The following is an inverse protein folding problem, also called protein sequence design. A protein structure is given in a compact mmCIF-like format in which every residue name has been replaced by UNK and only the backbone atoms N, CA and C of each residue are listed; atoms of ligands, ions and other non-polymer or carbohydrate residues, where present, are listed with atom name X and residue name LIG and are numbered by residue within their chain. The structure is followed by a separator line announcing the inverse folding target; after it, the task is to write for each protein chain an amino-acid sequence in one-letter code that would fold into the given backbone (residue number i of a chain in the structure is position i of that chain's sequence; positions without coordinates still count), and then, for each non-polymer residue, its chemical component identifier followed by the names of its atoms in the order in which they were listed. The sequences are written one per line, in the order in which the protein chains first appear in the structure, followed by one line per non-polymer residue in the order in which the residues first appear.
data_IF_009662704079
#
_entry.id   IF_009662704079
#
_cell.length_a   1.000
_cell.length_b   1.000
_cell.length_c   1.000
_cell.angle_alpha   90.00
_cell.angle_beta   90.00
_cell.angle_gamma   90.00
#
_symmetry.space_group_name_H-M   'P 1'
#
loop_
_entity.id
_entity.type
_entity.pdbx_description
1 polymer ?
#
# COMPACT_ATOMS: atom_id res chain seq x y z
N UNK A 1 -11.87 -12.37 -1.90
CA UNK A 1 -13.10 -12.15 -1.25
C UNK A 1 -14.22 -12.75 -1.51
N UNK A 2 -14.39 -13.68 -0.07
CA UNK A 2 -15.83 -14.47 -0.54
C UNK A 2 -16.58 -13.05 -0.39
N UNK A 3 -17.64 -12.53 -1.22
CA UNK A 3 -18.16 -11.61 -1.40
C UNK A 3 -20.11 -12.12 -0.99
N UNK A 4 -20.31 -13.62 -0.09
CA UNK A 4 -21.36 -13.54 0.00
C UNK A 4 -22.16 -12.83 0.98
N UNK A 5 -21.44 -11.95 1.78
CA UNK A 5 -22.41 -10.87 2.41
C UNK A 5 -22.59 -9.68 2.07
N UNK A 6 -21.65 -9.08 0.94
CA UNK A 6 -21.81 -8.09 0.65
C UNK A 6 -22.33 -7.65 -0.77
N UNK A 7 -23.67 -8.16 -0.85
CA UNK A 7 -24.01 -8.34 -2.10
C UNK A 7 -25.61 -7.38 -1.57
N UNK A 8 -25.68 -6.32 -3.04
CA UNK A 8 -27.08 -5.80 -3.31
C UNK A 8 -27.89 -6.12 -3.70
N UNK A 9 -29.46 -6.82 -3.46
CA UNK A 9 -30.21 -7.37 -4.58
C UNK A 9 -30.38 -6.62 -6.04
N UNK A 10 -29.82 -6.02 -6.00
CA UNK A 10 -29.45 -4.99 -7.51
C UNK A 10 -28.07 -4.87 -8.10
N UNK A 11 -27.34 -5.73 -7.50
CA UNK A 11 -25.70 -6.45 -8.39
C UNK A 11 -25.49 -7.80 -7.43
N UNK A 12 -26.13 -8.98 -7.53
CA UNK A 12 -25.73 -10.26 -7.75
C UNK A 12 -24.24 -10.50 -7.67
N UNK A 13 -23.58 -11.14 -7.40
CA UNK A 13 -22.55 -11.50 -7.47
C UNK A 13 -22.66 -12.57 -8.61
N UNK A 14 -22.39 -12.87 -9.76
CA UNK A 14 -22.44 -13.99 -10.25
C UNK A 14 -21.53 -15.06 -9.89
N UNK A 15 -19.94 -14.78 -9.22
CA UNK A 15 -19.39 -16.02 -8.94
C UNK A 15 -19.33 -16.31 -7.73
N UNK A 16 -20.22 -16.17 -7.03
CA UNK A 16 -19.78 -16.75 -5.70
C UNK A 16 -19.28 -18.48 -5.22
N UNK A 17 -18.58 -18.31 -4.29
CA UNK A 17 -17.93 -19.95 -4.03
C UNK A 17 -18.74 -20.68 -3.58
N UNK A 18 -19.79 -19.99 -3.26
CA UNK A 18 -20.98 -20.95 -2.52
C UNK A 18 -22.39 -21.17 -3.54
N UNK A 19 -22.50 -22.33 -3.86
CA UNK A 19 -23.58 -22.76 -4.24
C UNK A 19 -25.16 -21.95 -3.64
N UNK A 20 -25.88 -21.93 -4.57
CA UNK A 20 -27.11 -20.71 -4.61
C UNK A 20 -27.96 -21.17 -3.12
N UNK A 21 -28.23 -22.52 -3.03
CA UNK A 21 -29.19 -22.51 -1.69
C UNK A 21 -28.03 -22.32 -0.74
N UNK A 22 -26.84 -22.66 0.12
CA UNK A 22 -25.85 -22.10 1.04
C UNK A 22 -25.53 -20.93 0.65
N UNK A 23 -25.55 -19.78 -0.08
CA UNK A 23 -25.68 -18.41 0.08
C UNK A 23 -25.44 -17.61 1.15
N UNK A 24 -26.54 -17.86 2.24
CA UNK A 24 -26.56 -17.52 3.28
C UNK A 24 -26.44 -18.27 4.65
N UNK A 25 -25.38 -19.49 4.61
CA UNK A 25 -25.41 -20.09 5.44
C UNK A 25 -24.13 -19.57 5.93
N UNK A 26 -24.06 -18.95 7.33
CA UNK A 26 -22.76 -18.55 8.28
C UNK A 26 -23.10 -19.15 9.31
N UNK A 27 -21.57 -19.74 9.74
CA UNK A 27 -20.85 -20.07 11.22
C UNK A 27 -20.93 -18.98 12.25
N UNK A 28 -21.43 -19.44 13.12
CA UNK A 28 -21.00 -18.31 14.12
C UNK A 28 -19.61 -17.86 14.21
N UNK A 29 -18.51 -18.56 13.98
CA UNK A 29 -17.26 -18.47 14.03
C UNK A 29 -16.96 -17.26 12.89
N UNK A 30 -17.52 -17.70 11.59
CA UNK A 30 -17.65 -16.67 10.35
C UNK A 30 -18.16 -15.19 10.61
N UNK A 31 -19.79 -15.40 11.39
CA UNK A 31 -20.46 -14.11 11.39
C UNK A 31 -19.65 -13.52 12.47
N UNK A 32 -19.18 -13.83 13.59
CA UNK A 32 -18.14 -12.52 14.20
C UNK A 32 -16.78 -12.01 13.64
N UNK A 33 -16.47 -12.84 13.01
CA UNK A 33 -14.87 -12.47 12.09
C UNK A 33 -15.55 -11.49 11.07
N UNK A 34 -16.70 -11.74 10.07
CA UNK A 34 -17.43 -10.61 9.46
C UNK A 34 -18.03 -9.32 10.16
N UNK A 35 -18.69 -9.17 11.21
CA UNK A 35 -19.08 -8.08 12.27
C UNK A 35 -17.73 -7.40 12.60
N UNK A 36 -16.38 -7.83 13.17
CA UNK A 36 -15.24 -7.57 13.40
C UNK A 36 -15.00 -6.28 11.88
N UNK A 37 -14.84 -7.15 10.75
CA UNK A 37 -14.62 -6.78 9.40
C UNK A 37 -15.33 -5.57 8.98
N UNK A 38 -16.62 -6.28 9.17
CA UNK A 38 -17.83 -5.31 8.25
C UNK A 38 -17.87 -3.63 8.91
N UNK A 39 -17.41 -3.51 10.83
CA UNK A 39 -16.85 -2.51 11.12
C UNK A 39 -15.98 -1.50 11.05
N UNK A 40 -14.72 -2.37 10.42
CA UNK A 40 -13.84 -1.41 10.09
C UNK A 40 -13.61 -1.14 8.69
N UNK A 41 -14.42 -2.05 8.02
CA UNK A 41 -14.49 -1.70 6.31
C UNK A 41 -15.84 -1.37 5.91
N UNK A 42 -16.54 -0.39 6.37
CA UNK A 42 -18.20 -0.49 5.74
C UNK A 42 -17.60 1.20 4.72
N UNK A 43 -18.47 0.64 3.82
CA UNK A 43 -18.59 1.65 2.79
C UNK A 43 -19.67 2.73 3.02
N UNK A 44 -19.94 3.77 2.38
CA UNK A 44 -21.30 4.76 2.77
C UNK A 44 -22.26 4.95 1.98
N UNK A 45 -22.96 3.55 1.69
CA UNK A 45 -24.20 3.47 1.29
C UNK A 45 -25.63 3.24 2.18
N UNK A 46 -25.12 3.48 3.38
CA UNK A 46 -26.42 3.09 4.26
C UNK A 46 -27.33 4.35 4.15
N UNK A 47 -28.64 3.59 4.46
CA UNK A 47 -29.76 4.44 4.36
C UNK A 47 -30.54 4.57 5.53
N UNK A 48 -30.11 3.37 6.48
CA UNK A 48 -30.25 3.99 7.90
C UNK A 48 -29.33 4.70 8.66
N UNK A 49 -29.78 5.69 9.50
CA UNK A 49 -28.56 6.61 10.29
C UNK A 49 -28.71 6.45 11.74
N UNK A 50 -28.51 6.41 12.92
CA UNK A 50 -28.71 6.71 14.06
C UNK A 50 -29.38 7.92 14.32
N UNK A 51 -30.29 7.97 15.26
CA UNK A 51 -30.93 9.81 15.22
C UNK A 51 -29.81 10.27 16.16
N UNK A 52 -30.05 11.66 15.57
CA UNK A 52 -29.09 12.70 15.94
C UNK A 52 -29.64 14.28 15.62
N UNK A 53 -29.60 14.80 16.33
CA UNK A 53 -29.72 16.25 16.71
C UNK A 53 -29.63 16.99 15.10
N UNK A 54 -28.30 16.57 14.98
CA UNK A 54 -27.78 17.10 13.20
C UNK A 54 -27.64 16.41 12.42
N UNK A 55 -27.60 16.98 11.22
CA UNK A 55 -27.56 15.71 10.54
C UNK A 55 -25.67 15.48 9.59
N UNK A 56 -25.17 14.64 9.71
CA UNK A 56 -24.08 14.10 9.53
C UNK A 56 -23.56 13.13 8.53
N UNK A 57 -22.73 13.02 7.60
CA UNK A 57 -22.10 11.68 6.62
C UNK A 57 -21.71 10.82 7.27
N UNK A 58 -22.06 9.61 6.89
CA UNK A 58 -22.19 8.13 7.25
C UNK A 58 -20.38 7.96 7.54
N UNK A 59 -19.94 7.60 8.17
CA UNK A 59 -18.78 6.99 8.52
C UNK A 59 -18.22 5.71 7.68
N UNK A 60 -17.54 5.98 6.54
CA UNK A 60 -16.63 4.63 6.49
C UNK A 60 -16.02 4.10 7.30
N UNK A 61 -15.83 2.73 7.64
CA UNK A 61 -15.05 2.05 8.70
C UNK A 61 -13.51 2.43 8.73
N UNK A 62 -12.93 2.66 9.97
CA UNK A 62 -11.71 2.91 9.95
C UNK A 62 -10.75 2.87 9.02
N UNK A 63 -10.61 1.62 9.09
CA UNK A 63 -9.55 1.18 8.75
C UNK A 63 -9.66 0.66 6.82
N UNK A 64 -10.65 1.39 6.43
CA UNK A 64 -11.04 1.95 5.27
C UNK A 64 -10.60 2.96 4.72
N UNK A 65 -10.25 3.84 5.61
CA UNK A 65 -9.87 5.41 4.98
C UNK A 65 -8.19 5.21 5.52
N UNK A 66 -7.99 3.97 5.51
CA UNK A 66 -6.31 4.30 5.64
C UNK A 66 -5.70 3.46 4.75
N UNK A 67 -4.11 3.30 4.73
CA UNK A 67 -3.40 2.61 3.69
C UNK A 67 -2.63 2.27 5.16
N UNK A 68 -2.59 0.95 6.08
CA UNK A 68 -1.68 0.35 6.84
C UNK A 68 -0.35 0.06 6.42
N UNK A 69 0.52 0.59 7.44
CA UNK A 69 1.21 -0.80 7.70
C UNK A 69 1.72 -1.43 8.63
N UNK A 70 2.00 -2.29 9.03
CA UNK A 70 2.44 -2.74 10.27
C UNK A 70 3.35 -4.28 10.58
N UNK A 71 4.16 -4.29 11.85
CA UNK A 71 5.40 -5.69 11.76
C UNK A 71 4.58 -6.74 11.79
N UNK A 72 5.50 -7.57 10.86
CA UNK A 72 5.18 -9.49 11.36
C UNK A 72 6.29 -10.22 12.04
N UNK A 73 6.06 -10.65 12.92
CA UNK A 73 7.29 -11.76 13.25
C UNK A 73 7.49 -12.77 12.60
N UNK A 74 7.88 -13.88 13.32
CA UNK A 74 8.25 -15.43 12.74
C UNK A 74 6.86 -15.98 13.78
N UNK A 75 5.70 -15.70 14.55
CA UNK A 75 5.00 -16.30 15.45
C UNK A 75 3.74 -15.01 15.38
N UNK A 76 2.78 -15.54 16.19
CA UNK A 76 1.85 -14.25 16.56
C UNK A 76 2.17 -13.44 17.63
N UNK A 77 2.81 -14.44 18.48
CA UNK A 77 3.44 -13.27 19.65
C UNK A 77 4.47 -12.82 19.83
N UNK A 78 5.46 -12.49 18.63
CA UNK A 78 6.29 -11.72 17.87
C UNK A 78 5.34 -10.43 17.33
N UNK A 79 4.11 -11.18 17.00
CA UNK A 79 3.72 -9.86 15.57
C UNK A 79 3.25 -9.01 16.81
N UNK A 80 2.15 -9.86 17.57
CA UNK A 80 1.56 -9.03 18.67
C UNK A 80 2.58 -8.21 19.58
N UNK A 81 3.55 -8.26 20.02
CA UNK A 81 4.50 -7.82 20.98
C UNK A 81 5.36 -6.65 19.67
N UNK A 82 5.43 -6.56 18.56
CA UNK A 82 6.22 -5.58 17.59
C UNK A 82 5.24 -4.20 17.64
N UNK A 83 4.08 -4.92 17.36
CA UNK A 83 2.55 -3.87 17.21
C UNK A 83 2.14 -3.28 18.39
N UNK A 84 2.52 -3.54 19.60
CA UNK A 84 2.09 -3.42 20.66
C UNK A 84 2.77 -1.48 21.27
N UNK A 85 1.98 -0.90 20.60
CA UNK A 85 2.68 0.84 20.92
C UNK A 85 2.01 1.02 22.30
N UNK A 86 3.25 1.17 22.88
CA UNK A 86 3.06 1.78 24.18
C UNK A 86 2.94 3.60 24.16
N UNK A 87 4.14 4.10 23.28
CA UNK A 87 4.43 5.72 23.41
C UNK A 87 4.10 5.97 22.14
N UNK A 88 2.69 6.15 21.93
CA UNK A 88 1.89 6.54 20.21
C UNK A 88 2.60 8.31 19.78
N UNK A 89 2.65 8.83 18.52
CA UNK A 89 2.95 10.11 18.47
C UNK A 89 1.76 10.39 18.72
N UNK A 90 2.09 11.92 18.47
CA UNK A 90 0.71 12.62 19.04
C UNK A 90 0.06 12.72 20.10
N UNK A 91 1.16 11.96 21.16
CA UNK A 91 0.79 12.29 22.58
C UNK A 91 1.98 12.43 23.14
N UNK A 92 1.59 13.63 23.97
CA UNK A 92 3.01 14.11 25.57
C UNK A 92 2.80 13.75 26.35
N UNK A 93 3.13 12.27 26.80
CA UNK A 93 3.25 11.46 27.70
C UNK A 93 3.83 12.13 28.99
N UNK A 94 4.32 13.58 29.01
CA UNK A 94 4.73 13.90 30.17
C UNK A 94 3.79 14.84 31.08
N UNK A 95 3.00 15.17 30.11
CA UNK A 95 2.02 16.12 30.12
C UNK A 95 0.72 15.31 30.72
N UNK A 96 0.06 14.31 29.57
CA UNK A 96 -0.99 13.73 29.65
C UNK A 96 -1.02 12.32 29.98
N UNK A 97 -2.00 11.91 30.88
CA UNK A 97 -2.30 10.17 30.64
C UNK A 97 -2.92 10.06 30.41
N UNK A 98 -3.04 8.77 29.57
CA UNK A 98 -3.86 8.30 28.58
C UNK A 98 -4.25 7.04 29.35
N UNK A 99 -6.02 7.17 29.57
CA UNK A 99 -6.89 6.32 30.21
C UNK A 99 -6.96 5.23 28.79
N UNK A 100 -6.46 4.38 28.81
CA UNK A 100 -7.04 3.05 27.60
C UNK A 100 -8.19 2.61 28.15
N UNK A 101 -8.82 2.67 27.49
CA UNK A 101 -10.40 2.04 26.97
C UNK A 101 -11.01 1.78 26.12
N UNK A 102 -11.92 0.27 26.04
CA UNK A 102 -12.21 -0.27 24.93
C UNK A 102 -13.86 -0.06 24.55
N UNK A 103 -14.24 -0.17 23.45
CA UNK A 103 -15.74 0.44 22.87
C UNK A 103 -16.64 -0.20 24.25
N UNK A 104 -16.38 -1.27 24.57
CA UNK A 104 -17.14 -2.78 25.03
C UNK A 104 -17.05 -2.50 26.44
N UNK A 105 -16.42 -1.32 27.05
CA UNK A 105 -16.28 -1.30 28.70
C UNK A 105 -16.98 -0.37 29.03
N UNK A 106 -17.69 0.94 27.87
CA UNK A 106 -18.98 1.77 27.80
C UNK A 106 -20.29 1.14 27.81
N UNK A 107 -21.01 1.58 28.55
CA UNK A 107 -22.57 1.48 27.91
C UNK A 107 -22.50 1.66 26.84
N UNK A 108 -23.77 1.80 26.12
CA UNK A 108 -23.89 1.15 24.60
C UNK A 108 -24.20 3.32 24.57
N UNK A 109 -25.47 3.62 25.10
CA UNK A 109 -25.62 4.87 25.37
C UNK A 109 -24.83 5.85 25.25
N UNK A 110 -23.74 5.59 26.05
CA UNK A 110 -22.54 6.66 26.20
C UNK A 110 -21.74 6.51 25.44
N UNK A 111 -21.15 5.85 25.43
CA UNK A 111 -20.74 4.85 23.62
C UNK A 111 -21.13 6.05 22.81
N UNK A 112 -22.26 5.58 21.94
CA UNK A 112 -23.22 5.88 21.13
C UNK A 112 -23.41 7.71 21.34
N UNK A 113 -23.55 8.37 22.47
CA UNK A 113 -22.85 9.63 22.15
C UNK A 113 -21.93 10.43 22.55
N UNK A 114 -20.72 10.03 22.61
CA UNK A 114 -18.94 10.28 22.80
C UNK A 114 -19.39 10.10 20.66
N UNK A 115 -19.64 8.91 20.43
CA UNK A 115 -19.45 8.82 18.98
C UNK A 115 -19.90 9.49 18.08
N UNK A 116 -21.16 10.32 18.33
CA UNK A 116 -22.57 11.35 17.41
C UNK A 116 -21.24 12.35 17.75
N UNK A 117 -20.15 12.96 18.68
CA UNK A 117 -19.24 14.33 18.66
C UNK A 117 -18.77 13.66 17.16
N UNK A 118 -18.52 12.99 16.64
CA UNK A 118 -17.38 12.93 15.55
C UNK A 118 -15.77 13.19 15.42
N UNK A 119 -15.90 13.27 17.21
CA UNK A 119 -14.13 13.35 17.79
C UNK A 119 -13.72 11.76 17.61
N UNK A 120 -12.60 11.60 17.15
CA UNK A 120 -11.52 11.12 17.02
C UNK A 120 -11.10 10.46 18.40
N UNK A 121 -11.02 9.58 19.10
CA UNK A 121 -10.68 8.86 20.16
C UNK A 121 -9.34 9.35 21.02
N UNK A 122 -9.10 9.70 21.45
CA UNK A 122 -7.87 10.21 22.44
C UNK A 122 -7.06 8.75 23.08
N UNK A 123 -7.44 7.63 22.83
CA UNK A 123 -6.74 6.09 22.87
C UNK A 123 -6.96 5.44 22.33
N UNK A 124 -5.53 4.53 21.86
CA UNK A 124 -5.31 3.52 20.94
C UNK A 124 -6.40 2.09 21.38
N UNK A 125 -7.09 1.94 22.50
CA UNK A 125 -7.74 0.63 22.86
C UNK A 125 -9.42 1.18 22.19
N UNK A 126 -9.59 2.62 22.37
CA UNK A 126 -10.78 2.88 21.75
C UNK A 126 -11.13 2.83 20.11
N UNK A 127 -10.02 3.52 19.65
CA UNK A 127 -9.74 3.50 18.29
C UNK A 127 -9.61 2.05 17.38
N UNK A 128 -9.05 1.28 17.75
CA UNK A 128 -8.82 0.26 17.24
C UNK A 128 -10.10 -0.96 17.67
N UNK A 129 -11.33 -0.41 18.34
CA UNK A 129 -12.28 -0.98 18.81
C UNK A 129 -13.72 -0.01 18.14
N UNK A 130 -13.43 1.11 17.47
CA UNK A 130 -14.46 1.64 17.06
C UNK A 130 -15.48 1.36 16.35
N UNK A 131 -16.90 1.77 16.15
CA UNK A 131 -17.62 1.44 15.65
C UNK A 131 -17.98 2.87 14.58
N UNK A 132 -18.13 1.94 13.32
CA UNK A 132 -18.83 3.02 12.42
C UNK A 132 -20.42 2.81 12.24
N UNK A 133 -20.60 1.21 12.80
CA UNK A 133 -22.48 1.06 12.59
C UNK A 133 -22.92 0.80 14.28
N UNK A 134 -23.73 1.10 14.41
CA UNK A 134 -24.73 0.60 15.31
C UNK A 134 -25.38 -1.47 14.69
N UNK A 135 -24.91 -1.90 14.96
CA UNK A 135 -25.93 -3.24 14.52
C UNK A 135 -26.57 -4.32 15.64
N UNK A 136 -27.49 -4.15 15.32
CA UNK A 136 -28.56 -5.44 15.66
C UNK A 136 -28.58 -6.44 15.71
N UNK A 137 -28.90 -7.63 15.88
CA UNK A 137 -28.88 -8.97 15.55
C UNK A 137 -29.88 -9.70 16.31
N UNK A 138 -30.62 -10.06 15.65
CA UNK A 138 -32.17 -10.99 15.69
C UNK A 138 -31.93 -12.44 15.02
N UNK A 139 -31.93 -13.28 15.64
CA UNK A 139 -32.19 -14.47 15.28
C UNK A 139 -33.65 -15.62 15.26
N UNK A 140 -33.60 -15.97 14.11
CA UNK A 140 -34.88 -16.58 13.10
C UNK A 140 -34.27 -17.92 12.90
N UNK A 141 -35.07 -19.15 13.51
CA UNK A 141 -34.39 -20.47 12.97
C UNK A 141 -33.22 -21.33 13.00
N UNK A 142 -32.09 -20.29 13.94
CA UNK A 142 -30.19 -20.16 13.92
C UNK A 142 -30.16 -19.21 12.91
N UNK A 143 -30.60 -18.48 11.87
CA UNK A 143 -30.32 -17.72 11.13
C UNK A 143 -30.40 -16.42 11.55
N UNK A 144 -28.94 -15.18 11.52
CA UNK A 144 -29.28 -14.27 12.05
C UNK A 144 -29.58 -13.41 10.82
N UNK A 145 -30.81 -12.09 11.30
CA UNK A 145 -31.39 -10.86 10.82
C UNK A 145 -30.03 -9.51 11.52
N UNK A 146 -29.69 -9.29 10.40
CA UNK A 146 -28.89 -8.44 10.76
C UNK A 146 -29.63 -6.63 10.38
N UNK A 147 -29.39 -5.43 11.26
CA UNK A 147 -29.73 -4.52 11.31
C UNK A 147 -28.91 -3.33 11.53
N UNK A 148 -28.31 -2.67 10.48
CA UNK A 148 -27.41 -1.56 10.71
C UNK A 148 -27.85 -0.29 10.78
N UNK A 149 -26.99 0.55 11.69
CA UNK A 149 -27.21 2.05 11.96
C UNK A 149 -26.30 2.66 11.43
N UNK A 150 -25.84 3.67 10.52
CA UNK A 150 -24.67 4.79 10.30
C UNK A 150 -24.44 5.42 11.75
N UNK A 151 -23.39 5.71 12.11
CA UNK A 151 -22.76 6.57 12.73
C UNK A 151 -21.89 7.81 11.87
N UNK A 152 -21.76 8.78 12.30
CA UNK A 152 -21.20 9.72 11.83
C UNK A 152 -19.09 9.78 11.49
N UNK A 153 -18.85 10.47 10.51
CA UNK A 153 -17.43 9.86 9.76
C UNK A 153 -16.47 10.77 11.12
N UNK A 154 -15.69 9.87 11.15
CA UNK A 154 -14.08 10.64 11.62
C UNK A 154 -13.49 11.12 11.06
N UNK A 155 -12.90 12.14 11.10
CA UNK A 155 -11.73 12.92 10.60
C UNK A 155 -10.48 12.03 10.73
N UNK A 156 -9.98 11.50 9.56
CA UNK A 156 -8.60 10.97 9.55
C UNK A 156 -7.48 12.13 9.69
N UNK A 157 -7.89 12.87 9.31
CA UNK A 157 -6.54 14.11 9.14
C UNK A 157 -5.90 14.18 10.42
N UNK A 158 -4.64 14.31 10.46
CA UNK A 158 -3.55 14.40 11.54
C UNK A 158 -4.06 13.20 13.07
N UNK A 159 -4.47 12.41 12.49
CA UNK A 159 -4.83 11.15 13.78
C UNK A 159 -3.80 10.67 13.67
N UNK A 160 -2.69 11.44 14.44
CA UNK A 160 -1.00 10.71 14.51
C UNK A 160 -1.12 9.56 15.82
N UNK A 161 -2.75 9.74 16.74
CA UNK A 161 -2.25 8.78 17.34
C UNK A 161 -2.73 7.14 16.71
N UNK A 162 -3.37 6.94 15.67
CA UNK A 162 -2.87 6.11 14.79
C UNK A 162 -1.37 5.19 14.17
N UNK A 163 -0.79 4.86 14.93
CA UNK A 163 0.47 4.45 14.73
C UNK A 163 0.95 3.63 13.08
N UNK A 164 -0.38 3.00 12.14
CA UNK A 164 -0.05 1.70 11.46
C UNK A 164 -0.31 2.88 10.16
N UNK A 165 -1.00 4.16 10.27
CA UNK A 165 -1.12 4.82 8.91
C UNK A 165 0.14 5.44 8.43
N UNK A 166 -0.09 5.26 7.68
CA UNK A 166 1.07 5.54 5.66
C UNK A 166 0.37 7.07 6.03
N UNK A 167 1.44 8.38 5.48
CA UNK A 167 1.09 9.69 5.77
C UNK A 167 1.27 10.18 4.41
N UNK A 168 0.61 10.96 3.95
CA UNK A 168 0.72 12.22 2.80
C UNK A 168 0.75 13.72 3.86
N UNK A 169 1.40 14.47 2.99
CA UNK A 169 1.10 15.96 3.21
C UNK A 169 0.39 16.87 1.88
N UNK A 170 -0.83 16.76 2.45
CA UNK A 170 -2.01 17.81 1.46
C UNK A 170 -1.45 19.26 1.47
N UNK A 171 -0.22 19.19 0.13
CA UNK A 171 -0.61 20.85 0.34
C UNK A 171 -1.47 21.83 0.50
N UNK A 172 -2.87 21.82 -0.46
CA UNK A 172 -3.94 22.30 -0.30
C UNK A 172 -4.29 23.04 0.92
N UNK A 173 -4.36 21.96 1.78
CA UNK A 173 -5.30 21.65 3.34
C UNK A 173 -4.33 22.20 4.14
N UNK A 174 -3.14 21.93 3.68
CA UNK A 174 -1.91 22.08 4.83
C UNK A 174 -1.50 21.69 5.57
N UNK A 175 -2.51 19.92 5.97
CA UNK A 175 -2.31 19.12 6.80
C UNK A 175 -2.17 17.78 6.13
N UNK A 176 -1.73 17.05 7.07
CA UNK A 176 -1.08 15.11 7.04
C UNK A 176 -2.94 14.60 6.91
N UNK A 177 -2.38 13.88 5.82
CA UNK A 177 -4.03 12.87 5.19
C UNK A 177 -3.50 11.76 5.11
N UNK A 178 -4.16 10.42 5.04
CA UNK A 178 -3.77 9.32 5.03
C UNK A 178 -3.82 9.13 3.81
N UNK A 179 -2.33 8.34 2.85
CA UNK A 179 -2.03 8.00 1.68
C UNK A 179 -2.74 6.85 1.08
N UNK A 180 -4.32 6.51 0.82
CA UNK A 180 -5.10 6.00 0.22
C UNK A 180 -4.32 5.01 -0.83
N UNK A 181 -4.87 3.89 -1.43
CA UNK A 181 -3.82 3.17 -2.43
C UNK A 181 -5.41 3.36 -3.62
N UNK A 182 -5.30 3.34 -4.84
CA UNK A 182 -6.18 3.47 -5.87
C UNK A 182 -6.47 2.64 -6.75
N UNK A 183 -7.06 1.79 -7.64
CA UNK A 183 -7.43 1.11 -8.76
C UNK A 183 -6.16 0.91 -9.15
N UNK A 184 -5.47 2.42 -9.41
CA UNK A 184 -4.09 2.32 -10.70
C UNK A 184 -3.13 1.75 -9.68
N UNK A 185 -2.77 1.63 -8.64
CA UNK A 185 -1.90 1.15 -7.99
C UNK A 185 -2.17 -0.40 -7.95
N UNK A 186 -3.00 -1.01 -8.39
CA UNK A 186 -2.80 -2.22 -8.02
C UNK A 186 -2.08 -3.19 -8.98
N UNK A 187 -1.12 -4.69 -8.42
CA UNK A 187 -0.44 -4.92 -8.80
C UNK A 187 1.09 -3.74 -8.78
N UNK A 188 1.21 -3.10 -8.30
CA UNK A 188 2.43 -1.99 -7.61
C UNK A 188 2.89 -2.82 -6.44
N UNK A 189 3.92 -3.53 -6.33
CA UNK A 189 4.38 -4.15 -4.89
C UNK A 189 4.90 -2.72 -4.22
N UNK A 190 4.90 -3.09 -3.07
CA UNK A 190 5.23 -2.31 -1.43
C UNK A 190 6.58 -1.78 -1.55
N UNK A 191 7.37 -2.11 -1.83
CA UNK A 191 8.95 -1.74 -2.11
C UNK A 191 9.28 -0.53 -3.39
N UNK A 192 8.30 -0.96 -3.79
CA UNK A 192 8.41 0.54 -4.98
C UNK A 192 7.72 2.01 -4.33
N UNK A 193 7.80 1.79 -3.22
CA UNK A 193 7.46 3.12 -2.39
C UNK A 193 7.75 3.29 -0.91
N UNK A 194 8.89 2.35 -1.43
CA UNK A 194 9.85 2.68 0.16
C UNK A 194 9.73 3.54 1.05
N UNK A 195 10.11 4.68 0.40
CA UNK A 195 10.22 6.46 1.39
C UNK A 195 8.68 7.07 1.60
N UNK A 196 7.51 5.86 1.36
CA UNK A 196 6.31 6.28 1.83
C UNK A 196 6.64 5.56 3.04
N UNK A 197 7.18 4.75 3.84
CA UNK A 197 7.21 4.08 5.05
C UNK A 197 7.90 4.22 5.64
N UNK A 198 9.13 5.29 5.65
CA UNK A 198 10.31 5.19 6.46
C UNK A 198 10.80 6.78 5.65
N UNK A 199 11.03 7.46 6.68
CA UNK A 199 11.96 9.11 6.36
C UNK A 199 13.37 8.72 5.66
N UNK A 200 13.19 9.44 4.32
CA UNK A 200 14.65 9.68 3.90
C UNK A 200 14.51 10.69 3.02
N UNK A 201 14.28 11.84 3.69
CA UNK A 201 14.43 13.40 3.29
C UNK A 201 14.83 14.21 4.61
N UNK A 202 15.25 15.03 4.48
CA UNK A 202 16.03 16.16 5.07
C UNK A 202 14.92 17.10 5.48
N UNK A 203 13.98 17.40 4.50
CA UNK A 203 12.81 18.53 4.86
C UNK A 203 11.79 18.46 5.96
N UNK A 204 11.90 19.00 6.84
CA UNK A 204 10.93 18.80 8.31
C UNK A 204 9.19 18.49 7.65
N UNK A 205 8.92 19.26 6.51
CA UNK A 205 7.72 19.12 6.36
C UNK A 205 7.38 18.24 4.85
N UNK A 206 8.07 17.29 3.91
CA UNK A 206 8.21 16.70 3.24
C UNK A 206 7.44 15.23 3.24
N UNK A 207 8.18 14.35 4.53
CA UNK A 207 7.89 13.21 4.88
C UNK A 207 7.24 13.06 6.23
N UNK A 208 6.49 12.19 6.44
CA UNK A 208 5.89 11.52 7.86
C UNK A 208 6.06 10.51 8.08
N UNK A 209 6.85 9.58 9.02
CA UNK A 209 7.24 7.89 9.39
C UNK A 209 5.90 7.41 10.04
N UNK A 210 4.83 6.83 9.62
CA UNK A 210 4.69 6.10 10.35
C UNK A 210 4.85 5.77 11.61
N UNK A 211 3.83 5.89 12.74
CA UNK A 211 3.87 5.58 13.81
C UNK A 211 4.40 4.58 14.31
N UNK A 212 4.15 3.17 14.03
CA UNK A 212 4.85 2.20 13.94
C UNK A 212 6.68 1.81 13.26
N UNK A 213 6.78 2.64 12.52
CA UNK A 213 8.13 2.24 12.07
C UNK A 213 8.93 3.32 13.52
N UNK A 214 8.58 4.47 13.31
CA UNK A 214 9.07 5.29 15.31
C UNK A 214 9.37 3.92 16.02
N UNK A 215 7.89 3.66 16.47
CA UNK A 215 7.79 2.40 17.71
C UNK A 215 9.14 1.19 17.43
N UNK A 216 9.46 0.72 16.09
CA UNK A 216 10.30 -0.21 16.18
C UNK A 216 11.65 0.52 16.08
N UNK A 217 11.60 1.48 15.36
CA UNK A 217 13.29 2.14 15.76
C UNK A 217 13.59 2.20 17.28
N UNK A 218 11.95 3.13 18.21
CA UNK A 218 12.62 2.98 19.47
C UNK A 218 12.65 1.55 19.89
N UNK A 219 12.35 0.72 19.64
CA UNK A 219 12.72 -1.05 20.22
C UNK A 219 14.07 -1.66 20.42
N UNK A 220 14.60 -0.83 18.89
CA UNK A 220 15.91 -1.21 18.72
C UNK A 220 16.66 -0.41 19.44
N UNK A 221 16.73 0.83 19.60
CA UNK A 221 17.85 1.83 19.93
C UNK A 221 18.02 1.70 21.30
N UNK A 222 16.31 1.13 22.13
CA UNK A 222 16.84 0.54 23.70
C UNK A 222 17.11 -1.07 23.69
N UNK A 223 17.40 -1.47 22.44
CA UNK A 223 17.99 -3.00 22.51
C UNK A 223 17.26 -3.86 22.99
N UNK A 224 15.85 -3.53 23.02
CA UNK A 224 14.96 -4.75 22.90
C UNK A 224 14.57 -5.54 22.16
N UNK A 225 15.19 -5.30 20.97
CA UNK A 225 15.30 -6.30 19.82
C UNK A 225 16.51 -6.15 19.09
N UNK A 226 17.16 -6.64 18.43
CA UNK A 226 18.25 -7.18 18.21
C UNK A 226 18.76 -5.99 17.07
N UNK A 227 19.73 -5.79 16.82
CA UNK A 227 20.23 -5.18 15.57
C UNK A 227 20.07 -5.83 14.27
N UNK A 228 20.25 -6.84 13.72
CA UNK A 228 20.06 -7.94 12.99
C UNK A 228 18.50 -8.65 13.12
N UNK A 229 17.60 -8.07 13.44
CA UNK A 229 16.39 -8.37 13.23
C UNK A 229 16.05 -8.01 11.93
N UNK A 230 15.44 -9.12 11.37
CA UNK A 230 14.72 -9.19 10.23
C UNK A 230 13.24 -9.09 10.20
N UNK A 231 13.05 -7.40 10.44
CA UNK A 231 11.86 -7.11 10.59
C UNK A 231 10.90 -7.00 9.27
N UNK A 232 9.91 -7.60 8.84
CA UNK A 232 8.89 -7.85 8.07
C UNK A 232 7.40 -6.48 8.94
N UNK A 233 8.27 -5.80 7.17
CA UNK A 233 6.27 -4.59 7.34
C UNK A 233 5.70 -4.99 6.32
N UNK A 234 4.10 -5.02 6.82
CA UNK A 234 3.28 -5.81 6.44
C UNK A 234 1.85 -4.44 5.89
N UNK A 235 1.17 -4.80 4.68
CA UNK A 235 0.79 -4.42 4.54
C UNK A 235 -1.23 -4.99 3.98
N UNK A 236 -1.93 -4.62 4.11
CA UNK A 236 -3.23 -5.04 3.96
C UNK A 236 -4.70 -4.77 3.97
N UNK A 237 -5.50 -4.23 3.15
CA UNK A 237 -6.85 -3.26 2.61
C UNK A 237 -7.82 -3.93 1.66
N UNK A 238 -8.59 -3.05 1.77
CA UNK A 238 -9.64 -3.02 0.48
C UNK A 238 -9.24 -1.74 -0.38
N UNK A 239 -9.35 -1.88 -1.56
CA UNK A 239 -9.35 -0.57 -2.61
C UNK A 239 -11.20 -0.47 -2.64
N UNK A 240 -11.73 0.93 -2.48
CA UNK A 240 -13.01 1.50 -3.16
C UNK A 240 -12.66 1.50 -5.13
N UNK A 241 -14.04 1.72 -5.04
CA UNK A 241 -14.47 1.97 -6.69
C UNK A 241 -14.55 3.20 -7.09
N UNK A 242 -13.82 3.90 -6.60
CA UNK A 242 -13.39 5.31 -6.84
C UNK A 242 -14.97 6.44 -6.51
N UNK A 243 -15.96 5.59 -6.26
CA UNK A 243 -17.10 6.34 -6.63
C UNK A 243 -17.44 6.92 -5.24
N UNK A 244 -17.41 8.48 -4.93
CA UNK A 244 -17.61 9.20 -3.87
C UNK A 244 -18.59 8.74 -2.92
N UNK A 245 -20.02 8.51 -3.91
CA UNK A 245 -21.26 8.29 -2.85
C UNK A 245 -21.63 6.68 -2.40
N UNK A 246 -20.75 5.94 -3.16
CA UNK A 246 -20.93 4.45 -2.19
C UNK A 246 -19.68 4.27 -1.71
N UNK A 247 -18.37 4.12 -2.65
CA UNK A 247 -16.73 3.98 -1.78
C UNK A 247 -17.33 2.48 -2.16
N UNK A 248 -17.76 1.50 -2.90
CA UNK A 248 -17.88 0.12 -2.53
C UNK A 248 -16.33 -0.52 -2.80
N UNK A 249 -15.96 -1.62 -2.03
CA UNK A 249 -14.69 -2.44 -2.14
C UNK A 249 -14.65 -3.07 -3.10
N UNK A 250 -13.45 -2.99 -4.10
CA UNK A 250 -13.15 -2.97 -5.38
C UNK A 250 -12.17 -3.65 -5.40
N UNK A 251 -11.45 -3.86 -4.92
CA UNK A 251 -9.81 -4.98 -4.81
C UNK A 251 -9.60 -5.02 -3.30
N UNK A 252 -8.96 -5.91 -3.43
CA UNK A 252 -7.88 -5.77 -1.84
C UNK A 252 -6.94 -6.14 -2.34
N UNK A 253 -5.74 -5.96 -1.52
CA UNK A 253 -4.69 -5.63 -1.38
C UNK A 253 -3.58 -6.33 -0.58
N UNK A 254 -2.89 -7.04 -0.18
CA UNK A 254 -1.69 -7.75 0.61
C UNK A 254 -0.58 -7.80 0.10
N UNK A 255 0.45 -7.51 0.66
CA UNK A 255 2.18 -7.22 0.62
C UNK A 255 2.83 -7.08 1.66
N UNK A 256 4.06 -7.73 1.54
CA UNK A 256 5.06 -7.30 2.60
C UNK A 256 6.85 -6.66 1.95
N UNK A 257 7.69 -6.66 2.99
CA UNK A 257 8.97 -6.74 2.72
C UNK A 257 9.13 -6.89 3.88
N UNK A 258 10.71 -7.57 3.88
CA UNK A 258 11.62 -7.84 4.80
C UNK A 258 12.93 -7.33 4.85
N UNK A 259 13.56 -6.71 6.00
CA UNK A 259 14.78 -5.80 5.75
C UNK A 259 15.33 -5.86 7.78
N UNK A 260 16.65 -6.12 7.51
CA UNK A 260 17.26 -6.14 9.10
C UNK A 260 17.12 -4.81 9.42
N UNK A 261 17.14 -4.14 11.22
CA UNK A 261 16.97 -3.48 11.39
C UNK A 261 17.81 -2.59 11.86
N UNK A 262 18.72 -2.89 11.70
CA UNK A 262 20.55 -1.65 11.59
C UNK A 262 20.29 -1.23 9.95
N UNK A 263 19.69 -2.16 8.72
CA UNK A 263 19.43 -1.67 7.57
C UNK A 263 18.27 -0.54 7.74
N UNK A 264 17.38 -0.81 8.34
CA UNK A 264 15.94 -0.21 8.45
C UNK A 264 16.16 1.24 8.95
N UNK A 265 17.54 1.21 10.10
CA UNK A 265 17.35 2.08 11.25
C UNK A 265 19.17 2.52 11.19
N UNK A 266 19.41 3.31 10.19
CA UNK A 266 21.38 2.42 9.69
C UNK A 266 21.59 4.01 10.60
N UNK A 267 22.55 3.59 11.82
CA UNK A 267 23.03 4.85 12.76
C UNK A 267 24.01 5.67 11.71
N UNK A 268 24.29 5.32 10.51
CA UNK A 268 25.61 6.26 9.48
C UNK A 268 25.23 7.95 9.90
N UNK A 269 26.11 8.46 10.66
CA UNK A 269 25.63 10.22 10.59
C UNK A 269 25.31 11.18 9.49
N UNK A 270 25.88 10.91 8.10
CA UNK A 270 25.96 11.24 6.81
C UNK A 270 24.35 10.35 6.17
N UNK A 271 23.34 11.06 6.42
CA UNK A 271 22.13 10.49 5.43
C UNK A 271 22.05 9.96 4.13
N UNK A 272 23.27 10.59 3.26
CA UNK A 272 23.49 9.84 2.05
C UNK A 272 24.34 8.97 1.70
N UNK A 273 25.04 8.14 3.01
CA UNK A 273 25.17 7.45 3.12
C UNK A 273 24.80 6.02 4.00
N UNK A 274 23.33 6.43 4.36
CA UNK A 274 22.53 5.91 5.45
C UNK A 274 21.63 4.31 4.03
N UNK A 275 21.45 3.15 4.76
CA UNK A 275 20.80 2.47 3.44
C UNK A 275 19.63 3.03 3.49
N UNK A 276 18.32 3.63 4.36
CA UNK A 276 17.25 3.62 3.54
C UNK A 276 17.84 4.50 2.48
N UNK A 277 18.55 5.94 3.05
CA UNK A 277 18.30 6.31 1.04
C UNK A 277 19.12 5.69 0.26
N UNK A 278 20.20 5.49 0.19
CA UNK A 278 20.75 4.08 -0.65
C UNK A 278 19.61 3.23 -1.43
N UNK A 279 18.56 2.79 -0.39
CA UNK A 279 17.37 1.75 -1.09
C UNK A 279 16.45 2.73 -1.91
N UNK A 280 16.06 3.91 -1.58
CA UNK A 280 15.20 4.86 -2.18
C UNK A 280 15.27 5.15 -3.17
N UNK A 281 17.03 5.81 -3.21
CA UNK A 281 17.89 5.85 -4.36
C UNK A 281 17.67 4.67 -5.67
N UNK A 282 18.00 3.81 -5.23
CA UNK A 282 17.55 2.25 -5.98
C UNK A 282 16.88 1.96 -6.89
N UNK A 283 15.19 2.21 -5.82
CA UNK A 283 14.33 2.09 -6.21
C UNK A 283 13.51 3.22 -7.37
N UNK A 284 14.26 4.38 -6.96
CA UNK A 284 13.94 5.59 -8.35
C UNK A 284 14.75 5.15 -9.40
N UNK A 285 15.99 4.62 -9.12
CA UNK A 285 16.51 4.06 -10.37
C UNK A 285 15.83 3.19 -11.33
N UNK A 286 15.38 2.22 -10.84
CA UNK A 286 14.69 1.08 -11.14
C UNK A 286 13.42 2.11 -11.65
N UNK A 287 12.69 2.72 -11.18
CA UNK A 287 11.24 3.31 -11.86
C UNK A 287 11.93 3.70 -13.28
N UNK A 288 12.66 4.79 -13.21
CA UNK A 288 13.65 5.18 -14.55
C UNK A 288 14.05 4.14 -15.92
N UNK A 289 14.36 2.98 -15.19
CA UNK A 289 14.52 1.93 -16.59
C UNK A 289 13.57 1.31 -16.68
N UNK A 290 12.13 1.32 -15.61
CA UNK A 290 10.70 0.70 -16.05
C UNK A 290 10.12 1.66 -17.17
N UNK A 291 10.38 3.06 -17.11
CA UNK A 291 9.89 3.84 -17.77
C UNK A 291 10.59 3.76 -19.11
N UNK A 292 11.73 3.24 -19.02
CA UNK A 292 12.73 3.17 -20.50
C UNK A 292 12.06 1.85 -21.32
N UNK A 293 11.48 0.96 -20.57
CA UNK A 293 10.99 -0.20 -21.06
C UNK A 293 9.37 -0.27 -21.46
N UNK A 294 8.98 0.63 -20.38
CA UNK A 294 7.46 1.32 -21.15
C UNK A 294 7.35 2.05 -22.64
N UNK A 295 8.40 3.01 -22.70
CA UNK A 295 8.50 4.12 -23.63
C UNK A 295 9.25 2.88 -24.93
N UNK A 296 10.26 1.89 -25.00
CA UNK A 296 10.47 0.70 -25.86
C UNK A 296 9.06 0.40 -26.28
N UNK A 297 8.38 0.02 -25.48
CA UNK A 297 6.69 -0.97 -25.44
C UNK A 297 5.69 -0.15 -26.48
N UNK A 298 6.11 0.93 -26.19
CA UNK A 298 4.86 1.94 -26.85
C UNK A 298 5.50 2.49 -28.13
N UNK A 299 6.89 2.67 -28.86
CA UNK A 299 7.33 2.66 -29.41
C UNK A 299 7.23 1.50 -30.59
N UNK A 300 6.97 0.22 -30.23
CA UNK A 300 6.91 -0.73 -31.14
C UNK A 300 5.33 -0.17 -31.79
N UNK A 301 4.18 -0.02 -30.89
CA UNK A 301 2.73 0.03 -30.94
C UNK A 301 2.48 1.67 -32.35
N UNK A 302 3.85 2.31 -32.26
CA UNK A 302 3.83 3.65 -32.92
C UNK A 302 4.22 3.13 -34.60
N UNK A 303 5.01 2.03 -34.81
CA UNK A 303 5.61 1.29 -35.30
C UNK A 303 4.65 0.67 -36.14
N UNK A 304 3.99 -0.02 -35.40
CA UNK A 304 2.36 -0.95 -36.11
C UNK A 304 1.49 0.57 -36.02
N UNK A 305 1.13 1.28 -35.77
CA UNK A 305 0.20 2.48 -36.43
C UNK A 305 -0.92 2.36 -35.36
N UNK A 306 -1.00 0.99 -34.49
CA UNK A 306 -1.92 1.08 -33.42
C UNK A 306 -2.28 1.82 -32.19
N UNK A 307 -3.15 3.02 -32.12
CA UNK A 307 -3.78 3.30 -30.96
C UNK A 307 -3.98 2.83 -29.77
N UNK A 308 -3.44 2.55 -28.66
CA UNK A 308 -4.36 1.70 -27.89
C UNK A 308 -4.11 2.23 -26.39
N UNK A 309 -3.94 3.74 -26.26
CA UNK A 309 -3.66 4.36 -25.24
C UNK A 309 -2.61 3.96 -24.27
N UNK A 310 -1.91 3.34 -24.87
CA UNK A 310 -0.78 3.01 -23.99
C UNK A 310 -0.77 1.15 -23.16
N UNK A 311 -2.16 0.99 -23.53
CA UNK A 311 -2.30 -0.33 -22.89
C UNK A 311 -1.49 -1.34 -23.26
N UNK A 312 -0.71 -1.62 -24.16
CA UNK A 312 0.17 -2.75 -24.37
C UNK A 312 1.23 -2.11 -23.60
N UNK A 313 1.67 -0.97 -23.69
CA UNK A 313 3.21 -0.77 -23.05
C UNK A 313 3.08 -0.85 -21.12
N UNK A 314 1.65 -0.10 -20.78
CA UNK A 314 1.26 -0.62 -19.52
C UNK A 314 1.32 -2.51 -19.18
N UNK A 315 0.75 -3.31 -20.29
CA UNK A 315 1.01 -4.89 -19.85
C UNK A 315 2.60 -5.03 -19.58
N UNK A 316 3.55 -4.59 -20.55
CA UNK A 316 4.91 -5.08 -20.76
C UNK A 316 5.58 -4.51 -19.16
N UNK A 317 5.38 -3.10 -19.29
CA UNK A 317 5.82 -2.64 -18.30
C UNK A 317 5.58 -3.68 -16.60
N UNK A 318 4.18 -3.67 -16.25
CA UNK A 318 4.00 -4.83 -15.31
C UNK A 318 4.23 -5.85 -15.28
N UNK A 319 5.02 -7.01 -16.64
CA UNK A 319 5.52 -7.81 -16.22
C UNK A 319 6.74 -7.53 -16.30
N UNK A 320 7.42 -6.89 -16.49
CA UNK A 320 8.65 -5.86 -15.55
C UNK A 320 9.11 -5.96 -14.75
N UNK A 321 8.00 -5.36 -13.87
CA UNK A 321 8.24 -4.93 -11.99
C UNK A 321 7.68 -6.61 -11.64
N UNK A 322 6.73 -6.98 -12.39
CA UNK A 322 6.39 -8.94 -11.50
C UNK A 322 7.82 -9.48 -11.81
N UNK A 323 8.29 -9.77 -12.74
CA UNK A 323 10.19 -9.86 -12.92
C UNK A 323 10.92 -10.05 -11.21
N UNK A 324 10.95 -8.54 -11.71
CA UNK A 324 11.20 -7.34 -10.38
C UNK A 324 11.27 -8.11 -9.03
N UNK A 325 10.06 -8.07 -8.55
CA UNK A 325 9.36 -8.28 -7.29
C UNK A 325 10.51 -9.68 -6.54
N UNK A 326 10.27 -10.85 -6.83
CA UNK A 326 11.16 -11.62 -6.09
C UNK A 326 12.59 -11.49 -6.22
N UNK A 327 13.41 -10.59 -6.85
CA UNK A 327 14.52 -10.31 -7.07
C UNK A 327 14.98 -9.58 -5.94
N UNK A 328 13.98 -8.38 -5.54
CA UNK A 328 14.07 -7.01 -5.03
C UNK A 328 13.81 -7.63 -3.98
N UNK A 329 13.19 -8.19 -3.20
CA UNK A 329 12.98 -8.59 -1.83
C UNK A 329 13.83 -9.45 -1.46
N UNK A 330 14.53 -10.16 -2.32
CA UNK A 330 15.61 -11.06 -1.96
C UNK A 330 16.91 -10.01 -1.46
N UNK A 331 17.28 -9.34 -2.74
CA UNK A 331 17.96 -8.02 -2.52
C UNK A 331 18.06 -7.17 -1.03
N UNK A 332 16.89 -7.09 -0.54
CA UNK A 332 16.25 -5.98 0.55
C UNK A 332 16.58 -7.08 1.59
N UNK A 333 15.97 -8.29 1.30
CA UNK A 333 16.06 -8.76 2.94
C UNK A 333 17.27 -9.54 3.35
N UNK A 334 18.36 -9.43 2.28
CA UNK A 334 19.67 -9.28 2.34
C UNK A 334 20.65 -8.79 2.52
N UNK A 335 20.64 -7.26 2.71
CA UNK A 335 21.08 -6.43 3.58
C UNK A 335 21.66 -6.25 4.89
N UNK A 336 22.88 -6.09 5.53
CA UNK A 336 23.36 -5.74 6.31
C UNK A 336 23.95 -4.59 6.55
N UNK A 337 24.54 -4.07 7.85
CA UNK A 337 25.27 -2.85 7.77
C UNK A 337 26.69 -3.32 7.58
N UNK A 338 27.10 -4.52 7.37
CA UNK A 338 28.30 -4.90 7.25
C UNK A 338 28.91 -4.70 5.51
N UNK A 339 27.84 -5.07 4.79
CA UNK A 339 27.88 -4.43 3.43
C UNK A 339 28.96 -3.52 2.87
N UNK A 340 29.38 -3.63 2.32
CA UNK A 340 30.24 -2.68 0.74
C UNK A 340 28.61 -2.41 -0.27
N UNK A 341 28.09 -1.22 0.20
CA UNK A 341 27.08 -0.30 -0.08
C UNK A 341 27.18 -0.48 -1.76
N UNK A 342 27.97 0.68 -2.59
CA UNK A 342 28.02 0.01 -3.63
C UNK A 342 28.13 -0.85 -4.29
N UNK A 343 28.84 -1.71 -3.92
CA UNK A 343 28.57 -3.29 -4.29
C UNK A 343 27.40 -3.48 -4.33
N UNK A 344 26.57 -3.83 -3.55
CA UNK A 344 24.90 -4.61 -3.28
C UNK A 344 24.43 -3.26 -4.17
N UNK A 345 24.12 -2.18 -4.34
CA UNK A 345 23.81 -1.37 -5.33
C UNK A 345 24.27 -1.98 -6.96
N UNK A 346 25.53 -2.26 -7.25
CA UNK A 346 25.89 -2.48 -8.03
C UNK A 346 25.40 -3.68 -9.08
N UNK A 347 24.73 -4.61 -7.59
CA UNK A 347 24.40 -5.98 -7.78
C UNK A 347 23.34 -5.39 -8.49
N UNK A 348 22.26 -5.12 -7.60
CA UNK A 348 21.21 -4.68 -8.22
C UNK A 348 20.48 -3.65 -9.40
N UNK A 349 22.09 -3.44 -10.10
CA UNK A 349 21.79 -2.39 -11.58
C UNK A 349 22.08 -3.86 -12.38
N UNK A 350 22.81 -4.84 -11.97
CA UNK A 350 22.99 -5.45 -12.84
C UNK A 350 21.60 -6.33 -13.41
N UNK A 351 20.76 -6.88 -11.70
CA UNK A 351 19.54 -7.64 -12.17
C UNK A 351 18.59 -7.01 -12.66
N UNK A 352 18.70 -5.61 -12.72
CA UNK A 352 17.42 -4.70 -12.94
C UNK A 352 17.53 -4.39 -15.18
N UNK A 353 19.17 -4.46 -15.14
CA UNK A 353 19.41 -4.28 -16.33
C UNK A 353 19.29 -5.57 -17.09
N UNK A 354 19.96 -7.04 -16.60
CA UNK A 354 19.19 -7.87 -17.09
C UNK A 354 17.92 -8.19 -17.31
N UNK A 355 16.81 -8.28 -16.64
CA UNK A 355 15.32 -8.55 -16.52
C UNK A 355 14.97 -6.92 -17.76
N UNK A 356 15.52 -5.93 -17.68
CA UNK A 356 15.20 -4.71 -18.70
C UNK A 356 15.32 -5.47 -20.11
N UNK A 357 16.60 -5.68 -20.49
CA UNK A 357 17.18 -6.29 -21.84
C UNK A 357 16.37 -7.74 -21.59
N UNK A 358 15.88 -8.22 -20.76
CA UNK A 358 15.31 -9.73 -21.62
C UNK A 358 13.80 -9.59 -21.66
N UNK A 359 12.98 -8.60 -20.94
CA UNK A 359 12.19 -7.93 -21.60
C UNK A 359 11.98 -7.68 -22.82
N UNK A 360 13.03 -6.65 -23.46
CA UNK A 360 13.09 -5.92 -24.51
C UNK A 360 13.38 -6.96 -26.21
N UNK A 361 14.27 -7.94 -25.51
CA UNK A 361 14.32 -8.92 -26.11
C UNK A 361 13.07 -10.00 -26.77
N UNK A 362 12.30 -10.37 -25.44
CA UNK A 362 11.60 -10.94 -26.13
C UNK A 362 10.19 -9.99 -27.29
N UNK A 363 10.15 -8.51 -26.51
CA UNK A 363 9.39 -7.82 -27.93
C UNK A 363 9.89 -8.09 -29.08
N UNK A 364 11.93 -7.70 -29.05
CA UNK A 364 12.73 -8.50 -30.85
C UNK A 364 12.27 -9.27 -31.25
N UNK A 365 12.35 -10.20 -30.38
CA UNK A 365 12.27 -11.86 -30.99
C UNK A 365 10.98 -11.56 -31.50
N UNK A 366 9.45 -10.98 -31.38
CA UNK A 366 8.24 -10.90 -32.02
C UNK A 366 8.02 -10.41 -32.83
N UNK A 367 9.38 -9.16 -33.20
CA UNK A 367 9.02 -8.54 -34.49
C UNK A 367 7.98 -8.55 -35.38
N UNK A 368 7.43 -7.67 -36.32
CA UNK A 368 6.78 -8.10 -37.28
C UNK A 368 7.40 -7.15 -38.78
N UNK A 369 7.24 -7.77 -39.81
CA UNK A 369 7.79 -7.57 -41.17
C UNK A 369 7.71 -5.52 -40.85
N UNK A 370 6.38 -5.23 -40.67
CA UNK A 370 5.86 -3.81 -40.12
C UNK A 370 6.97 -2.99 -39.28
N UNK A 371 7.15 -3.75 -37.94
CA UNK A 371 8.18 -3.77 -37.01
C UNK A 371 10.07 -2.99 -37.65
N UNK A 372 9.95 -4.43 -38.24
CA UNK A 372 11.50 -4.07 -38.94
C UNK A 372 11.65 -2.92 -40.33
N UNK A 373 10.73 -2.90 -40.96
CA UNK A 373 10.58 -1.95 -42.16
C UNK A 373 10.43 -0.60 -41.52
N UNK A 374 9.99 -0.15 -40.39
CA UNK A 374 9.86 0.78 -39.70
C UNK A 374 8.92 1.84 -40.00
N UNK A 375 9.30 3.11 -39.29
CA UNK A 375 8.81 4.56 -40.11
C UNK A 375 9.43 5.52 -40.17
N UNK A 376 9.09 6.51 -41.03
CA UNK A 376 9.79 7.93 -41.12
C UNK A 376 9.25 8.58 -39.78
N UNK A 377 9.81 9.21 -38.95
CA UNK A 377 9.44 9.55 -37.63
C UNK A 377 9.30 11.12 -38.50
N UNK A 378 9.94 11.41 -38.91
CA UNK A 378 10.14 13.64 -39.61
C UNK A 378 10.14 13.39 -41.14
N UNK A 379 9.58 14.92 -41.50
CA UNK A 379 9.65 15.32 -42.79
C UNK A 379 10.94 15.20 -43.57
N UNK A 380 12.06 15.00 -42.42
CA UNK A 380 13.69 15.15 -42.68
C UNK A 380 13.85 13.63 -43.40
N UNK A 381 12.85 12.78 -43.06
CA UNK A 381 13.05 11.39 -43.60
C UNK A 381 14.22 10.33 -42.48
N UNK A 382 14.38 11.00 -41.38
CA UNK A 382 14.74 9.83 -40.25
C UNK A 382 14.17 8.84 -40.07
N UNK A 383 13.89 7.48 -40.80
CA UNK A 383 13.67 6.44 -40.33
C UNK A 383 14.08 5.76 -39.43
N UNK A 384 12.89 5.26 -38.29
CA UNK A 384 12.99 4.52 -37.41
C UNK A 384 12.27 2.95 -37.26
N UNK A 385 13.04 2.08 -37.01
CA UNK A 385 12.53 0.65 -37.06
C UNK A 385 12.89 0.25 -35.66
N UNK A 386 12.51 -1.06 -35.05
CA UNK A 386 12.50 -1.94 -33.96
C UNK A 386 14.05 -1.76 -33.40
N UNK A 387 14.98 -1.84 -34.07
CA UNK A 387 16.51 -2.30 -33.96
C UNK A 387 16.86 -0.71 -33.61
N UNK A 388 16.90 0.49 -34.11
CA UNK A 388 16.97 1.53 -33.52
C UNK A 388 16.90 2.14 -32.17
N UNK A 389 15.26 1.62 -32.36
CA UNK A 389 14.54 1.87 -30.83
C UNK A 389 14.96 0.63 -29.48
N UNK A 390 15.28 -0.14 -30.02
CA UNK A 390 16.54 -1.56 -29.05
C UNK A 390 17.67 -0.93 -29.25
N UNK A 391 18.37 -0.13 -29.81
CA UNK A 391 19.40 0.69 -29.71
C UNK A 391 19.62 1.40 -28.79
N UNK A 392 18.68 2.42 -28.91
CA UNK A 392 18.54 3.49 -27.90
C UNK A 392 17.70 3.17 -26.45
N UNK A 393 16.68 2.17 -26.38
CA UNK A 393 16.69 1.58 -25.01
C UNK A 393 18.00 1.27 -24.41
N UNK A 394 18.28 0.24 -24.97
CA UNK A 394 20.26 -0.43 -24.25
C UNK A 394 21.00 0.93 -23.83
N UNK A 395 21.18 1.77 -25.07
CA UNK A 395 21.89 2.72 -24.15
C UNK A 395 21.41 3.74 -23.63
N UNK A 396 19.82 4.42 -23.24
CA UNK A 396 19.30 4.96 -22.21
C UNK A 396 19.35 3.77 -21.12
N UNK A 397 19.59 2.82 -20.79
CA UNK A 397 19.39 1.69 -19.55
C UNK A 397 20.47 2.03 -18.93
N UNK A 398 21.68 1.80 -19.55
CA UNK A 398 23.16 1.62 -19.42
C UNK A 398 23.69 3.12 -18.91
N UNK A 399 22.92 4.31 -19.45
CA UNK A 399 23.25 5.67 -19.16
C UNK A 399 22.24 5.72 -17.56
N UNK A 400 21.08 5.56 -17.40
CA UNK A 400 20.60 5.40 -16.30
C UNK A 400 21.23 4.51 -15.10
N UNK A 401 21.91 3.78 -15.20
CA UNK A 401 22.26 2.71 -14.39
C UNK A 401 23.83 2.95 -14.11
N UNK A 402 24.64 3.98 -14.62
CA UNK A 402 26.00 4.12 -14.58
C UNK A 402 26.62 3.18 -14.95
N UNK A 403 26.30 2.37 -15.70
CA UNK A 403 27.18 1.33 -16.39
C UNK A 403 27.67 1.48 -17.35
N UNK A 404 28.92 1.86 -17.18
CA UNK A 404 29.98 2.69 -18.58
C UNK A 404 30.11 1.43 -19.17
N UNK A 405 29.65 1.85 -20.89
CA UNK A 405 29.83 0.98 -21.76
C UNK A 405 30.91 -0.06 -22.01
N UNK A 406 31.52 -0.90 -21.62
CA UNK A 406 32.56 -2.29 -21.72
C UNK A 406 32.12 -2.16 -23.75
N UNK A 407 32.62 -1.49 -24.66
CA UNK A 407 33.11 -1.70 -25.81
C UNK A 407 32.91 -3.18 -26.21
N UNK A 408 32.03 -4.22 -26.40
CA UNK A 408 32.14 -5.02 -27.27
C UNK A 408 31.60 -4.68 -28.76
#
# INVERSE_FOLDING_TARGET
MNRTISESNNKPDIFSPNTSPHKNDLSLAALARWLITYQSFTAVTDKTKVVAKEKFSVSPGWLYGLNPVFATGNNLFETLMLNLVLVPQGVDLEIETISQQLAWELPIEEYVKARLTGIVPGNLAELYTIWSRVIHIEWDNGQPLIFSAGLPKLDNHEAFLEPMTIWKFNKKDKEWQPNLRWLNSLGKAMWRNFGQYISVQQAENSQREPGIVTWLHLLQSKKTIADETALRLTTVGLINDGNATSQSPAAEFADEMQINADVLFDPNPEKRLQWPKRIEDTVEMTEKVGALVWYFANHIMELRGVKDDGAFANRVSARFYERLNRPFREWLAGLTNNDERDEKVNLWKRTAKQVAVQTADELLNSATPQDIRGRVKNADGDQHNIFTYYRIFRASVNKVLGIEGGKS
#
